data_IF_795855595410
#
_entry.id   IF_795855595410
#
_cell.length_a   1.000
_cell.length_b   1.000
_cell.length_c   1.000
_cell.angle_alpha   90.00
_cell.angle_beta   90.00
_cell.angle_gamma   90.00
#
_symmetry.space_group_name_H-M   'P 1'
#
loop_
_entity.id
_entity.type
_entity.pdbx_description
1 polymer ?
#
# COMPACT_ATOMS: atom_id res chain seq x y z
N UNK A 1 -3.23 -5.25 13.78
CA UNK A 1 -3.37 -5.47 12.53
C UNK A 1 -5.11 -5.94 12.49
N UNK A 2 -5.76 -6.63 13.42
CA UNK A 2 -7.07 -6.90 12.75
C UNK A 2 -8.17 -5.62 13.47
N UNK A 3 -7.65 -4.70 14.64
CA UNK A 3 -8.37 -3.56 15.01
C UNK A 3 -8.50 -2.88 14.28
N UNK A 4 -7.28 -2.51 13.52
CA UNK A 4 -7.57 -0.99 12.60
C UNK A 4 -7.04 -1.28 11.34
N UNK A 5 -6.20 -1.73 10.82
CA UNK A 5 -5.30 -1.64 9.73
C UNK A 5 -5.94 -2.65 8.78
N UNK A 6 -6.71 -3.82 8.95
CA UNK A 6 -7.81 -4.29 8.42
C UNK A 6 -8.97 -3.99 8.07
N UNK A 7 -9.99 -3.33 9.23
CA UNK A 7 -11.01 -2.14 9.18
C UNK A 7 -11.12 -0.68 8.42
N UNK A 8 -9.68 -0.49 8.56
CA UNK A 8 -9.18 0.67 7.23
C UNK A 8 -9.32 0.61 6.04
N UNK A 9 -8.18 -0.47 5.93
CA UNK A 9 -8.38 -0.82 4.55
C UNK A 9 -9.28 -1.52 3.44
N UNK A 10 -10.55 -2.11 4.57
CA UNK A 10 -11.81 -2.53 3.76
C UNK A 10 -12.56 -1.23 3.42
N UNK A 11 -12.49 -0.03 3.98
CA UNK A 11 -13.39 0.76 3.71
C UNK A 11 -12.49 2.07 2.75
N UNK A 12 -11.50 1.72 2.43
CA UNK A 12 -10.80 2.47 1.97
C UNK A 12 -10.99 2.52 0.46
N UNK A 13 -10.26 3.60 -0.16
CA UNK A 13 -10.73 3.98 -1.50
C UNK A 13 -9.23 5.03 -2.21
N UNK A 14 -8.30 4.68 -0.77
CA UNK A 14 -7.16 5.51 -1.74
C UNK A 14 -5.95 4.75 -0.41
N UNK A 15 -4.83 4.25 -0.59
CA UNK A 15 -3.60 3.66 0.27
C UNK A 15 -2.58 4.85 -0.25
N UNK A 16 -1.78 5.73 0.32
CA UNK A 16 -0.93 6.28 0.37
C UNK A 16 0.30 5.20 1.58
N UNK A 17 1.47 4.76 1.02
CA UNK A 17 2.23 3.95 2.19
C UNK A 17 3.82 4.60 1.60
N UNK A 18 4.65 5.00 2.43
CA UNK A 18 5.85 4.96 2.92
C UNK A 18 6.58 4.27 3.83
N UNK A 19 7.39 3.49 3.18
CA UNK A 19 7.88 2.22 4.11
C UNK A 19 9.09 2.30 3.78
N UNK A 20 10.26 1.57 4.74
CA UNK A 20 11.64 1.45 4.34
C UNK A 20 11.26 -0.33 3.48
N UNK A 21 10.40 -1.10 3.97
CA UNK A 21 10.70 -2.36 2.86
C UNK A 21 9.22 -2.69 3.19
N UNK A 22 8.88 -2.83 1.66
CA UNK A 22 7.98 -3.89 1.32
C UNK A 22 8.22 -4.81 1.05
N UNK A 23 7.04 -6.03 1.42
CA UNK A 23 6.92 -7.52 1.20
C UNK A 23 5.01 -7.50 0.57
N UNK A 24 5.35 -8.75 -0.48
CA UNK A 24 3.70 -8.88 -1.03
C UNK A 24 3.06 -9.55 0.16
N UNK A 25 4.13 -10.31 0.86
CA UNK A 25 3.12 -11.02 1.82
C UNK A 25 2.24 -10.50 3.14
N UNK A 26 2.37 -9.12 3.11
CA UNK A 26 1.41 -7.68 3.65
C UNK A 26 -0.08 -8.49 3.08
N UNK A 27 0.03 -8.10 1.68
CA UNK A 27 -1.49 -8.62 0.93
C UNK A 27 -1.86 -10.05 1.31
N UNK A 28 -1.62 -10.93 1.79
CA UNK A 28 -1.82 -12.33 1.93
C UNK A 28 -2.70 -12.27 3.61
N UNK A 29 -1.48 -11.50 4.68
CA UNK A 29 -1.48 -11.16 5.90
C UNK A 29 -3.10 -10.36 6.41
N UNK A 30 -3.12 -9.36 5.31
CA UNK A 30 -4.28 -8.48 5.38
C UNK A 30 -4.79 -8.64 4.15
N UNK A 31 -5.16 -10.22 3.88
CA UNK A 31 -5.91 -10.29 2.97
C UNK A 31 -7.65 -9.27 2.85
N UNK A 32 -8.30 -9.68 3.81
CA UNK A 32 -9.65 -8.99 4.10
C UNK A 32 -9.75 -7.53 3.91
N UNK A 33 -8.39 -7.21 4.35
CA UNK A 33 -8.37 -5.70 4.60
C UNK A 33 -8.37 -5.00 2.75
N UNK A 34 -7.34 -5.81 2.24
CA UNK A 34 -7.26 -5.35 0.80
C UNK A 34 -8.03 -6.05 -0.22
N UNK A 35 -8.61 -7.24 -0.07
CA UNK A 35 -9.73 -7.36 -0.42
C UNK A 35 -10.81 -6.61 -0.51
N UNK A 36 -11.29 -6.16 0.50
CA UNK A 36 -12.04 -4.86 0.83
C UNK A 36 -12.02 -3.63 -0.16
N UNK A 37 -10.50 -3.00 0.12
CA UNK A 37 -9.78 -2.05 -0.67
C UNK A 37 -9.97 -2.55 -2.39
N UNK A 38 -9.78 -3.41 -2.52
CA UNK A 38 -10.00 -4.01 -4.12
C UNK A 38 -11.38 -4.05 -4.54
N UNK A 39 -11.92 -4.25 -3.87
CA UNK A 39 -13.49 -4.74 -4.04
C UNK A 39 -14.04 -3.17 -4.25
N UNK A 40 -13.29 -2.17 -3.56
CA UNK A 40 -14.02 -0.73 -3.03
C UNK A 40 -13.93 -0.41 -4.94
N UNK A 41 -11.82 -0.76 -4.96
CA UNK A 41 -11.68 -0.19 -6.22
C UNK A 41 -12.49 -0.43 -7.73
N UNK A 42 -12.67 -1.41 -7.56
CA UNK A 42 -13.57 -2.17 -8.61
C UNK A 42 -14.72 -1.36 -8.63
N UNK A 43 -15.47 -0.94 -8.23
CA UNK A 43 -15.92 0.49 -8.20
C UNK A 43 -16.19 1.86 -8.50
N UNK A 44 -14.70 2.41 -8.55
CA UNK A 44 -14.37 3.70 -8.89
C UNK A 44 -14.16 3.50 -10.34
N UNK A 45 -14.18 4.46 -11.22
CA UNK A 45 -13.72 5.45 -12.76
C UNK A 45 -12.37 4.75 -12.58
N UNK A 46 -12.00 5.21 -14.21
CA UNK A 46 -10.85 5.28 -14.39
C UNK A 46 -9.57 6.50 -13.49
N UNK A 47 -10.04 7.22 -13.57
CA UNK A 47 -10.13 8.48 -12.83
C UNK A 47 -9.34 8.63 -10.92
N UNK A 48 -9.61 7.36 -10.78
CA UNK A 48 -9.04 7.24 -9.30
C UNK A 48 -8.14 6.19 -9.51
N UNK A 49 -6.97 6.23 -10.18
CA UNK A 49 -5.82 5.69 -10.59
C UNK A 49 -4.83 6.64 -10.47
N UNK A 50 -3.74 6.60 -10.15
CA UNK A 50 -3.43 5.39 -8.54
C UNK A 50 -4.51 5.26 -7.91
N UNK A 51 -4.97 4.50 -7.44
CA UNK A 51 -5.70 4.09 -6.00
C UNK A 51 -4.93 4.00 -4.82
N UNK A 52 -3.70 3.42 -5.34
CA UNK A 52 -2.54 3.02 -4.17
C UNK A 52 -1.04 3.42 -4.30
N UNK A 53 0.11 4.09 -3.40
CA UNK A 53 0.89 4.45 -3.70
C UNK A 53 1.86 3.97 -2.95
N UNK A 54 2.67 3.34 -3.00
CA UNK A 54 4.00 2.99 -1.99
C UNK A 54 5.45 3.41 -2.71
N UNK A 55 5.93 4.15 -2.03
CA UNK A 55 7.34 4.82 -1.93
C UNK A 55 8.12 3.97 -0.86
N UNK A 56 8.99 2.92 -1.33
CA UNK A 56 9.73 2.06 -0.71
C UNK A 56 11.70 2.51 -1.17
N UNK A 57 12.35 1.92 -0.17
CA UNK A 57 13.22 2.02 -0.55
C UNK A 57 14.06 1.08 -1.54
N UNK A 58 15.30 0.94 -1.98
CA UNK A 58 15.76 0.17 -2.98
C UNK A 58 15.65 -1.61 -2.04
N UNK A 59 15.54 -1.91 -1.54
CA UNK A 59 15.90 -3.00 -0.81
C UNK A 59 14.07 -4.12 -1.07
N UNK A 60 14.41 -4.47 -2.51
CA UNK A 60 12.85 -5.07 -2.76
C UNK A 60 13.14 -6.22 -2.50
N UNK A 61 12.23 -7.27 -2.60
CA UNK A 61 12.66 -9.02 -2.44
C UNK A 61 11.76 -9.16 -3.85
N UNK A 62 13.21 -10.34 -4.33
CA UNK A 62 13.31 -10.49 -5.68
C UNK A 62 11.88 -11.12 -6.27
N UNK A 63 11.29 -12.04 -5.78
CA UNK A 63 10.01 -12.26 -6.16
C UNK A 63 9.01 -10.99 -6.32
N UNK A 64 9.07 -9.94 -5.28
CA UNK A 64 8.12 -9.09 -5.50
C UNK A 64 8.35 -8.72 -6.70
N UNK A 65 10.04 -8.20 -6.10
CA UNK A 65 10.36 -7.37 -7.97
C UNK A 65 10.32 -7.73 -9.32
N UNK A 66 10.67 -9.05 -9.62
CA UNK A 66 9.97 -9.70 -10.85
C UNK A 66 8.17 -9.90 -11.03
N UNK A 67 7.24 -9.60 -10.24
CA UNK A 67 6.15 -9.29 -10.21
C UNK A 67 6.07 -8.15 -10.71
N UNK A 68 6.72 -7.20 -10.13
CA UNK A 68 6.21 -5.92 -10.55
C UNK A 68 6.82 -5.78 -11.75
N UNK A 69 7.78 -6.23 -12.03
CA UNK A 69 8.38 -6.08 -13.65
C UNK A 69 7.64 -6.85 -15.06
N UNK A 70 7.10 -7.63 -14.41
CA UNK A 70 6.32 -9.31 -15.18
C UNK A 70 4.82 -8.54 -15.69
N UNK A 71 4.63 -7.44 -14.83
CA UNK A 71 2.89 -6.83 -15.16
C UNK A 71 2.16 -7.20 -16.35
N UNK A 72 2.62 -6.91 -17.22
CA UNK A 72 1.77 -7.09 -18.62
C UNK A 72 1.53 -8.07 -18.61
N UNK A 73 2.42 -9.26 -18.14
CA UNK A 73 2.47 -10.74 -18.74
C UNK A 73 0.74 -11.85 -17.75
N UNK A 74 1.16 -10.87 -16.56
CA UNK A 74 0.18 -11.44 -15.20
C UNK A 74 -1.31 -11.35 -15.06
N UNK A 75 -1.70 -10.03 -15.88
CA UNK A 75 -2.72 -9.22 -16.17
C UNK A 75 -4.17 -10.66 -16.63
N UNK A 76 -4.06 -11.30 -17.56
CA UNK A 76 -4.97 -12.29 -18.28
C UNK A 76 -5.38 -13.69 -16.45
N UNK A 77 -3.81 -14.02 -16.08
CA UNK A 77 -4.22 -14.67 -15.07
C UNK A 77 -4.52 -14.37 -14.17
N UNK A 78 -4.69 -12.96 -13.57
CA UNK A 78 -5.21 -12.65 -12.75
C UNK A 78 -6.29 -12.30 -12.41
N UNK A 79 -7.03 -11.90 -14.23
CA UNK A 79 -8.48 -11.88 -14.87
C UNK A 79 -9.12 -13.29 -14.25
N UNK A 80 -8.68 -14.28 -14.56
CA UNK A 80 -9.25 -15.56 -14.77
C UNK A 80 -8.96 -16.06 -13.22
N UNK A 81 -8.38 -15.82 -12.27
CA UNK A 81 -8.37 -15.97 -11.15
C UNK A 81 -9.42 -15.44 -10.15
N UNK A 82 -9.33 -14.62 -10.41
CA UNK A 82 -10.61 -13.22 -9.83
C UNK A 82 -12.23 -13.76 -10.15
N UNK A 83 -12.26 -15.11 -11.29
CA UNK A 83 -13.33 -15.19 -11.80
C UNK A 83 -13.51 -16.76 -11.29
N UNK A 84 -12.75 -17.05 -10.92
CA UNK A 84 -12.26 -18.12 -10.61
C UNK A 84 -12.47 -18.06 -8.40
N UNK A 85 -11.89 -17.49 -7.66
CA UNK A 85 -12.31 -17.27 -6.49
C UNK A 85 -13.51 -16.40 -6.33
N UNK A 86 -14.22 -16.53 -5.24
CA UNK A 86 -15.45 -15.91 -4.96
C UNK A 86 -15.06 -14.69 -4.14
N UNK A 87 -14.28 -14.41 -4.13
CA UNK A 87 -13.55 -13.42 -3.47
C UNK A 87 -12.48 -12.80 -3.40
N UNK A 88 -11.79 -11.57 -3.58
CA UNK A 88 -10.62 -11.27 -3.89
C UNK A 88 -9.51 -11.29 -2.64
N UNK A 89 -10.48 -11.72 -1.10
CA UNK A 89 -9.23 -11.77 -0.08
C UNK A 89 -8.77 -13.79 -0.56
N UNK A 90 -9.15 -14.51 -1.07
CA UNK A 90 -8.89 -15.74 -1.37
C UNK A 90 -8.15 -15.95 -2.42
N UNK A 91 -7.80 -15.20 -3.26
CA UNK A 91 -7.07 -14.68 -4.51
C UNK A 91 -5.79 -14.32 -3.98
N UNK A 92 -6.16 -13.09 -3.03
CA UNK A 92 -4.80 -12.21 -2.54
C UNK A 92 -3.72 -13.60 -1.47
N UNK A 93 -4.66 -14.90 -0.32
CA UNK A 93 -4.06 -15.46 0.28
C UNK A 93 -3.66 -16.64 -0.36
N UNK A 94 -3.65 -16.67 -1.55
CA UNK A 94 -3.37 -17.87 -2.84
C UNK A 94 -2.41 -17.56 -3.43
N UNK A 95 -2.29 -16.38 -4.39
CA UNK A 95 -1.54 -15.63 -5.40
C UNK A 95 -1.18 -14.52 -5.11
N UNK A 96 -0.78 -13.92 -4.15
CA UNK A 96 -0.27 -12.50 -3.66
C UNK A 96 0.77 -11.66 -4.55
N UNK A 97 1.56 -13.01 -5.80
CA UNK A 97 2.64 -12.48 -6.35
C UNK A 97 1.44 -12.24 -7.68
N UNK A 98 0.70 -12.59 -8.14
CA UNK A 98 0.14 -12.34 -9.69
C UNK A 98 -1.35 -11.51 -9.08
N UNK A 99 -1.61 -10.91 -7.82
CA UNK A 99 -2.42 -10.10 -7.53
C UNK A 99 -1.50 -8.72 -7.59
N UNK A 100 -0.23 -8.64 -6.73
CA UNK A 100 0.54 -7.32 -6.99
C UNK A 100 0.88 -6.92 -8.58
N UNK A 101 1.23 -8.44 -9.25
CA UNK A 101 1.85 -7.68 -10.52
C UNK A 101 0.47 -7.37 -11.24
N UNK A 102 -1.13 -7.67 -11.03
CA UNK A 102 -2.37 -6.85 -11.82
C UNK A 102 -2.60 -6.22 -11.27
N UNK A 103 -2.75 -5.45 -10.08
CA UNK A 103 -2.65 -4.15 -9.64
C UNK A 103 -1.75 -3.03 -9.98
N UNK A 104 -0.47 -3.46 -10.63
CA UNK A 104 0.33 -2.75 -11.22
C UNK A 104 -0.35 -2.05 -12.44
N UNK A 105 -0.26 -3.40 -12.79
CA UNK A 105 -0.90 -3.79 -14.20
C UNK A 105 -1.78 -3.20 -14.97
N UNK A 106 -3.16 -2.71 -14.12
CA UNK A 106 -3.88 -2.54 -14.19
C UNK A 106 -4.06 -0.76 -13.71
N UNK A 107 -2.65 -0.60 -13.14
CA UNK A 107 -2.67 0.89 -12.42
C UNK A 107 -3.45 1.40 -11.50
N UNK A 108 -3.39 0.47 -10.81
CA UNK A 108 -4.49 0.52 -9.53
C UNK A 108 -3.13 1.01 -8.12
N UNK A 109 -2.03 0.04 -8.23
CA UNK A 109 -1.24 0.61 -7.84
C UNK A 109 0.28 1.02 -8.42
N UNK A 110 0.51 2.08 -7.82
CA UNK A 110 2.65 2.52 -8.49
C UNK A 110 3.04 2.45 -7.07
N UNK A 111 4.52 2.20 -7.57
CA UNK A 111 5.53 1.62 -6.55
C UNK A 111 6.47 2.61 -7.00
N UNK A 112 7.04 3.35 -6.24
CA UNK A 112 8.42 4.24 -6.76
C UNK A 112 9.34 4.14 -5.69
N UNK A 113 10.33 3.60 -5.73
CA UNK A 113 12.33 3.82 -5.12
C UNK A 113 12.40 5.03 -5.17
N UNK A 114 12.48 5.44 -3.34
CA UNK A 114 12.87 6.62 -2.86
C UNK A 114 14.69 6.48 -2.84
N UNK A 115 15.65 6.86 -3.08
CA UNK A 115 16.77 7.19 -3.16
C UNK A 115 17.09 8.65 -2.91
N UNK A 116 18.14 8.31 -1.52
CA UNK A 116 19.10 9.67 -1.13
C UNK A 116 19.49 10.18 -2.06
N UNK A 117 19.35 11.46 -2.24
CA UNK A 117 20.54 12.13 -2.66
C UNK A 117 22.65 12.31 -2.02
N UNK A 118 22.03 12.32 -0.90
CA UNK A 118 23.21 11.75 0.28
C UNK A 118 23.90 10.14 0.18
N UNK A 119 25.00 10.30 -0.27
CA UNK A 119 25.72 8.72 0.00
C UNK A 119 25.54 8.37 1.51
N UNK A 120 25.60 6.97 1.39
CA UNK A 120 25.54 6.00 2.83
C UNK A 120 24.37 6.14 3.77
N UNK A 121 23.46 6.64 3.21
CA UNK A 121 21.76 6.37 3.96
C UNK A 121 20.81 5.80 3.16
N UNK A 122 19.97 5.37 4.18
CA UNK A 122 18.66 4.81 3.01
C UNK A 122 17.32 5.59 3.68
N UNK A 123 16.44 5.52 2.81
CA UNK A 123 15.24 6.20 3.21
C UNK A 123 14.23 5.16 3.80
N UNK A 124 14.63 5.85 5.20
CA UNK A 124 13.47 4.90 6.45
C UNK A 124 12.17 5.42 7.05
N UNK A 125 11.82 6.47 6.59
CA UNK A 125 10.39 7.18 7.00
C UNK A 125 9.42 5.65 6.76
N UNK A 126 8.33 5.77 7.64
CA UNK A 126 7.46 5.04 8.10
C UNK A 126 6.03 5.94 8.19
N UNK A 127 5.35 6.15 7.25
CA UNK A 127 4.19 6.29 7.57
C UNK A 127 2.99 6.36 6.61
N UNK A 128 1.86 6.29 7.01
CA UNK A 128 0.43 5.96 5.80
C UNK A 128 -0.37 6.94 5.79
N UNK A 129 -1.59 6.68 4.85
CA UNK A 129 -2.40 7.40 4.76
C UNK A 129 -3.98 6.26 3.88
N UNK A 130 -4.64 6.47 5.01
CA UNK A 130 -5.83 5.40 4.62
C UNK A 130 -7.05 6.57 4.47
N UNK A 131 -7.26 6.99 3.15
CA UNK A 131 -8.98 7.44 2.87
C UNK A 131 -10.07 6.85 2.42
N UNK A 132 -11.13 7.18 3.06
CA UNK A 132 -12.29 5.93 3.06
C UNK A 132 -13.30 7.28 1.28
N UNK A 133 -14.54 6.61 1.60
CA UNK A 133 -15.04 7.36 0.06
C UNK A 133 -15.85 8.54 0.40
N UNK A 134 -15.46 8.96 2.30
CA UNK A 134 -16.00 10.17 2.38
C UNK A 134 -14.87 11.52 2.67
N UNK A 135 -13.99 10.98 2.12
CA UNK A 135 -12.43 11.70 2.08
C UNK A 135 -12.07 11.78 3.85
N UNK A 136 -12.48 10.95 4.90
CA UNK A 136 -12.20 10.95 6.07
C UNK A 136 -10.40 9.85 5.85
N UNK A 137 -9.96 10.41 6.64
CA UNK A 137 -8.47 10.14 6.54
C UNK A 137 -8.16 9.29 8.13
N UNK A 138 -7.05 8.26 7.50
CA UNK A 138 -6.40 8.21 9.10
C UNK A 138 -5.03 8.17 8.59
N UNK A 139 -4.02 8.95 9.41
CA UNK A 139 -2.59 9.15 9.22
C UNK A 139 -2.10 7.89 10.12
N UNK A 140 -1.33 7.20 9.98
CA UNK A 140 -0.59 6.96 10.90
C UNK A 140 1.28 6.73 10.66
N UNK A 141 2.22 6.82 11.88
CA UNK A 141 3.82 6.82 11.45
C UNK A 141 3.53 5.88 12.93
N UNK A 142 5.33 5.27 12.69
CA UNK A 142 5.70 4.28 13.63
C UNK A 142 6.98 3.63 13.21
N UNK A 143 7.47 2.49 14.00
CA UNK A 143 8.20 1.41 13.77
C UNK A 143 8.01 0.52 12.50
N UNK A 144 6.60 0.09 12.14
CA UNK A 144 6.41 -0.73 11.46
C UNK A 144 6.73 -0.56 9.41
N UNK A 145 6.75 -1.60 9.00
CA UNK A 145 7.04 -1.66 7.63
C UNK A 145 5.99 -2.66 7.00
N UNK A 146 6.14 -2.20 5.72
CA UNK A 146 4.87 -3.08 5.11
C UNK A 146 5.07 -4.26 4.75
N UNK A 147 5.46 -4.91 5.78
CA UNK A 147 6.03 -7.08 5.30
C UNK A 147 4.91 -7.48 6.66
N UNK A 148 4.68 -8.63 5.97
CA UNK A 148 4.06 -9.84 6.76
C UNK A 148 4.59 -9.44 7.83
N UNK A 149 5.62 -9.64 8.56
CA UNK A 149 6.59 -9.95 9.84
C UNK A 149 6.35 -8.86 10.35
N UNK A 150 6.52 -7.37 10.27
CA UNK A 150 5.89 -6.28 10.94
C UNK A 150 4.63 -6.10 11.48
N UNK A 151 4.16 -6.70 10.41
CA UNK A 151 2.19 -6.65 11.01
C UNK A 151 2.07 -8.08 11.91
N UNK A 152 2.59 -9.29 12.21
CA UNK A 152 2.35 -10.94 12.96
C UNK A 152 3.61 -10.94 13.92
N UNK A 153 4.84 -10.73 13.79
CA UNK A 153 5.95 -11.28 14.72
C UNK A 153 6.69 -9.91 15.28
N UNK A 154 6.47 -8.86 14.71
CA UNK A 154 7.07 -7.82 15.46
C UNK A 154 6.05 -6.73 15.93
N UNK A 155 7.08 -6.32 17.32
CA UNK A 155 6.86 -5.66 18.12
C UNK A 155 6.59 -4.01 17.72
N UNK A 156 5.58 -3.43 17.38
CA UNK A 156 5.46 -2.25 16.67
C UNK A 156 4.63 -1.33 17.10
N UNK A 157 5.32 0.11 17.39
CA UNK A 157 4.39 1.18 18.00
C UNK A 157 4.01 2.20 16.47
N UNK A 158 2.66 2.68 16.75
CA UNK A 158 2.14 3.34 15.73
C UNK A 158 1.26 4.62 16.17
N UNK A 159 1.40 5.71 15.99
CA UNK A 159 0.55 6.66 16.30
C UNK A 159 -0.14 7.05 15.40
N UNK A 160 -1.42 7.18 15.60
CA UNK A 160 -2.75 7.41 14.66
C UNK A 160 -3.12 8.65 14.87
N UNK A 161 -3.77 9.40 14.13
CA UNK A 161 -4.33 10.84 13.83
C UNK A 161 -5.59 10.26 12.53
N UNK A 162 -6.93 10.26 13.38
CA UNK A 162 -8.04 10.88 12.31
C UNK A 162 -8.58 12.05 11.96
N UNK A 163 -8.49 12.31 10.65
CA UNK A 163 -9.05 13.47 10.16
C UNK A 163 -9.83 14.48 11.27
N UNK A 164 -11.20 13.62 11.39
CA UNK A 164 -11.80 14.55 12.28
C UNK A 164 -11.15 14.78 13.92
N UNK A 165 -9.91 14.36 14.03
CA UNK A 165 -9.40 14.56 15.84
C UNK A 165 -8.74 15.40 15.52
N UNK A 166 -7.80 15.29 14.84
CA UNK A 166 -5.95 15.40 14.13
C UNK A 166 -6.21 15.93 12.81
N UNK A 167 -6.53 17.00 12.27
CA UNK A 167 -6.47 17.65 10.82
C UNK A 167 -5.06 18.15 10.53
N UNK A 168 -4.62 18.65 11.69
CA UNK A 168 -3.51 19.32 11.47
C UNK A 168 -1.88 18.48 11.02
N UNK A 169 -1.95 16.98 11.72
CA UNK A 169 -1.09 16.09 11.74
C UNK A 169 -1.50 15.37 10.17
N UNK A 170 -3.04 14.98 9.83
CA UNK A 170 -3.10 14.10 8.73
C UNK A 170 -2.91 15.39 7.47
N UNK A 171 -2.89 16.82 7.58
CA UNK A 171 -2.56 17.51 6.18
C UNK A 171 -0.80 17.57 6.53
N UNK A 172 -0.18 17.74 7.46
CA UNK A 172 1.48 17.77 7.72
C UNK A 172 1.63 16.14 6.66
N UNK A 173 1.31 15.26 7.26
CA UNK A 173 1.54 13.81 6.45
C UNK A 173 1.30 13.35 5.02
N UNK A 174 0.26 14.15 4.37
CA UNK A 174 -0.39 14.43 3.15
C UNK A 174 0.59 15.38 2.79
N UNK A 175 0.68 16.11 2.78
CA UNK A 175 1.91 16.85 2.30
C UNK A 175 3.17 16.65 1.98
N UNK A 176 3.42 15.76 3.07
CA UNK A 176 5.31 15.55 3.20
C UNK A 176 4.86 14.08 2.17
N UNK A 177 3.72 13.54 2.09
CA UNK A 177 3.71 12.20 1.18
C UNK A 177 3.76 12.96 -0.27
N UNK A 178 2.78 13.67 -0.70
CA UNK A 178 3.23 14.23 -2.16
C UNK A 178 4.61 15.19 -2.51
N UNK A 179 5.42 15.76 -1.41
CA UNK A 179 6.54 16.16 -1.78
C UNK A 179 7.31 15.40 -1.82
N UNK A 180 7.18 14.43 -0.92
CA UNK A 180 8.26 13.09 -1.56
C UNK A 180 7.95 12.16 -2.73
N UNK A 181 6.75 12.35 -3.31
CA UNK A 181 6.11 11.32 -4.16
C UNK A 181 6.74 12.50 -5.22
N UNK A 182 6.29 13.54 -5.35
CA UNK A 182 6.66 14.49 -6.72
C UNK A 182 8.50 14.55 -6.80
N UNK A 183 9.21 14.10 -6.25
CA UNK A 183 10.29 14.40 -5.89
C UNK A 183 10.72 16.24 -5.30
N UNK A 184 10.11 16.85 -4.64
CA UNK A 184 9.98 18.19 -4.41
C UNK A 184 10.82 17.88 -2.93
N UNK A 185 11.36 17.26 -2.18
CA UNK A 185 12.07 17.13 -1.15
C UNK A 185 13.83 17.26 -1.33
N UNK A 186 14.06 17.57 -0.53
CA UNK A 186 15.63 18.60 -0.83
C UNK A 186 16.74 17.42 -0.03
N UNK A 187 15.73 16.30 0.54
CA UNK A 187 16.63 15.68 1.18
C UNK A 187 17.02 14.18 0.38
#
# INVERSE_FOLDING_TARGET
LEELYVPALQRAVRYDRCCAYFSSHVLAVAARGFGGFISNLCSLGADAKPAARLLVNEELDPDDLEALLTRADEAPLVALLLKRFRTPVEALERNRLAMLAWLVAEGWLEVRVGVLRRAGGIAHAKFGLITDAQADTLAFMGSDNETGQALLENYEELYLAPSWADPEFVDYYRSRFAALWEDRDEQ
#
